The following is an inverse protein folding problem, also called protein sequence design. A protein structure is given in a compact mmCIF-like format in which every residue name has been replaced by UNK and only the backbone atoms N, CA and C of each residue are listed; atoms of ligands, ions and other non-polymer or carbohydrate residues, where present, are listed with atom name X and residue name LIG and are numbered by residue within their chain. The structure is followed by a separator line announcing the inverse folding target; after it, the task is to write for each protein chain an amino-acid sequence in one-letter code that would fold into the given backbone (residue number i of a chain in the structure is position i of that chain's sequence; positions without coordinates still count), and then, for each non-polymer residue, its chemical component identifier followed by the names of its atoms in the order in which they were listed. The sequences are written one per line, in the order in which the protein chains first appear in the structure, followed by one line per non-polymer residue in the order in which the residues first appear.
data_IF_372680891288
#
_entry.id   IF_372680891288
#
_cell.length_a   1.000
_cell.length_b   1.000
_cell.length_c   1.000
_cell.angle_alpha   90.00
_cell.angle_beta   90.00
_cell.angle_gamma   90.00
#
_symmetry.space_group_name_H-M   'P 1'
#
loop_
_entity.id
_entity.type
_entity.pdbx_description
1 polymer ?
#
# COMPACT_ATOMS: atom_id res chain seq x y z
N UNK A 1 -4.01 -3.06 4.00
CA UNK A 1 -4.55 -4.58 3.75
C UNK A 1 -5.03 -4.76 2.32
N UNK A 2 -5.30 -3.97 1.62
CA UNK A 2 -5.71 -4.09 -0.12
C UNK A 2 -4.63 -4.33 -1.13
N UNK A 3 -4.11 -3.22 -0.58
CA UNK A 3 -2.35 -3.77 -1.33
C UNK A 3 -1.63 -5.00 -1.36
N UNK A 4 -1.16 -5.56 -0.19
CA UNK A 4 -0.85 -6.35 0.35
C UNK A 4 -1.48 -8.14 -0.11
N UNK A 5 -3.14 -7.70 -0.02
CA UNK A 5 -3.92 -9.09 -0.96
C UNK A 5 -4.13 -8.80 -1.99
N UNK A 6 -3.52 -8.00 -3.20
CA UNK A 6 -3.60 -7.56 -4.74
C UNK A 6 -2.20 -8.22 -4.82
N UNK A 7 -0.97 -8.20 -4.38
CA UNK A 7 0.11 -8.39 -4.42
C UNK A 7 0.25 -9.93 -4.59
N UNK A 8 0.10 -10.26 -3.16
CA UNK A 8 -0.11 -11.69 -2.80
C UNK A 8 -0.93 -12.59 -3.51
N UNK A 9 -2.00 -12.16 -4.00
CA UNK A 9 -2.92 -12.63 -5.23
C UNK A 9 -2.83 -13.07 -6.33
N UNK A 10 -1.35 -12.09 -7.25
CA UNK A 10 -0.91 -12.09 -8.25
C UNK A 10 0.22 -12.85 -8.24
N UNK A 11 1.10 -12.49 -7.37
CA UNK A 11 2.04 -13.59 -7.09
C UNK A 11 1.90 -15.30 -6.88
N UNK A 12 0.64 -15.30 -6.18
CA UNK A 12 0.19 -16.51 -5.54
C UNK A 12 -0.38 -17.35 -7.17
N UNK A 13 -1.32 -16.35 -7.66
CA UNK A 13 -1.81 -16.97 -9.23
C UNK A 13 -0.35 -17.29 -9.85
N UNK A 14 0.43 -16.25 -10.11
CA UNK A 14 1.69 -16.96 -10.89
C UNK A 14 2.35 -18.14 -10.38
N UNK A 15 2.77 -18.27 -9.47
CA UNK A 15 3.14 -19.44 -8.95
C UNK A 15 2.20 -20.23 -9.33
N UNK A 16 0.91 -20.24 -8.95
CA UNK A 16 0.09 -21.71 -9.01
C UNK A 16 -0.10 -21.96 -10.68
N UNK A 17 0.19 -20.46 -11.67
CA UNK A 17 0.27 -21.19 -13.07
C UNK A 17 1.33 -22.06 -13.49
N UNK A 18 2.48 -21.38 -13.43
CA UNK A 18 4.02 -21.95 -13.47
C UNK A 18 3.60 -23.67 -13.04
N UNK A 19 2.95 -23.79 -11.23
CA UNK A 19 3.23 -25.05 -10.81
C UNK A 19 2.37 -26.45 -11.87
N UNK A 20 0.87 -25.37 -12.30
CA UNK A 20 0.06 -26.75 -12.93
C UNK A 20 0.49 -26.53 -14.25
N UNK A 21 0.99 -25.52 -15.01
CA UNK A 21 1.28 -26.04 -16.57
C UNK A 21 2.25 -26.91 -16.13
N UNK A 22 3.40 -27.20 -15.58
CA UNK A 22 3.92 -27.65 -15.40
C UNK A 22 3.33 -29.35 -14.82
N UNK A 23 2.42 -29.77 -13.97
CA UNK A 23 1.52 -30.54 -13.37
C UNK A 23 0.78 -31.21 -14.37
N UNK A 24 0.17 -30.37 -15.17
CA UNK A 24 -1.07 -31.14 -16.59
C UNK A 24 0.18 -31.23 -17.29
N UNK A 25 1.20 -30.57 -17.63
CA UNK A 25 2.11 -31.26 -18.91
C UNK A 25 2.68 -32.49 -18.67
N UNK A 26 3.35 -32.88 -17.26
CA UNK A 26 3.26 -34.43 -16.80
C UNK A 26 2.43 -35.36 -16.92
N UNK A 27 1.31 -35.01 -16.53
CA UNK A 27 0.38 -35.88 -16.86
C UNK A 27 -0.29 -36.02 -18.27
N UNK A 28 -0.18 -35.06 -19.28
CA UNK A 28 -0.46 -35.53 -20.38
C UNK A 28 0.81 -36.35 -21.18
N UNK A 29 2.36 -36.26 -20.33
CA UNK A 29 3.26 -36.80 -21.00
C UNK A 29 3.63 -38.17 -20.70
N UNK A 30 2.73 -38.57 -19.78
CA UNK A 30 2.35 -40.23 -18.47
C UNK A 30 3.76 -39.89 -17.78
N UNK A 31 4.22 -39.19 -17.40
CA UNK A 31 5.52 -38.91 -16.40
C UNK A 31 4.81 -38.06 -14.78
N UNK A 32 3.48 -39.00 -14.62
CA UNK A 32 3.06 -38.59 -13.22
C UNK A 32 3.95 -38.89 -12.01
N UNK A 33 5.11 -39.89 -12.19
CA UNK A 33 5.68 -40.02 -11.35
C UNK A 33 7.07 -38.92 -10.77
N UNK A 34 7.06 -38.00 -11.69
CA UNK A 34 8.13 -36.48 -11.68
C UNK A 34 7.20 -35.81 -10.02
N UNK A 35 5.75 -35.91 -10.48
CA UNK A 35 4.73 -34.70 -10.00
C UNK A 35 5.22 -34.53 -8.27
N UNK A 36 5.81 -35.37 -7.41
CA UNK A 36 6.52 -35.63 -6.53
C UNK A 36 7.91 -34.44 -6.39
N UNK A 37 8.79 -34.21 -7.67
CA UNK A 37 9.96 -33.67 -7.27
C UNK A 37 8.96 -32.30 -7.74
N UNK A 38 8.27 -32.08 -8.12
CA UNK A 38 7.39 -30.54 -8.44
C UNK A 38 6.80 -30.40 -7.05
N UNK A 39 5.90 -30.89 -5.74
CA UNK A 39 5.41 -30.49 -4.79
C UNK A 39 6.95 -30.42 -3.83
N UNK A 40 8.24 -31.03 -4.12
CA UNK A 40 9.12 -30.73 -3.11
C UNK A 40 9.77 -29.77 -3.63
N UNK A 41 9.77 -28.90 -4.77
CA UNK A 41 10.63 -27.84 -4.94
C UNK A 41 9.73 -26.77 -4.36
N UNK A 42 8.17 -26.82 -4.87
CA UNK A 42 7.42 -25.85 -4.25
C UNK A 42 7.08 -25.61 -2.76
N UNK A 43 7.33 -26.83 -1.56
CA UNK A 43 7.64 -26.77 -0.30
C UNK A 43 9.16 -26.27 0.02
N UNK A 44 9.60 -26.38 -0.79
CA UNK A 44 11.45 -25.99 -0.61
C UNK A 44 11.29 -24.19 -0.29
N UNK A 45 10.54 -23.94 -1.98
CA UNK A 45 10.55 -22.47 -1.99
C UNK A 45 9.74 -21.46 -1.35
N UNK A 46 8.91 -22.29 -0.33
CA UNK A 46 7.61 -21.70 0.01
C UNK A 46 8.50 -21.17 1.42
N UNK A 47 9.25 -22.85 1.94
CA UNK A 47 9.50 -22.68 2.87
C UNK A 47 11.11 -21.60 3.48
N UNK A 48 11.58 -21.44 1.48
CA UNK A 48 12.92 -20.45 1.65
C UNK A 48 12.54 -19.04 1.82
N UNK A 49 11.06 -18.92 0.79
CA UNK A 49 10.49 -17.49 1.18
C UNK A 49 10.17 -16.88 2.50
N UNK A 50 9.67 -18.05 3.20
CA UNK A 50 8.92 -17.57 4.91
C UNK A 50 10.50 -17.50 6.00
N UNK A 51 11.56 -18.00 5.25
CA UNK A 51 13.01 -17.99 5.60
C UNK A 51 13.37 -16.22 5.21
N UNK A 52 13.34 -15.79 3.95
CA UNK A 52 14.20 -14.84 3.72
C UNK A 52 12.70 -13.72 4.35
N UNK A 53 11.76 -14.00 4.83
CA UNK A 53 10.44 -12.69 5.12
C UNK A 53 11.33 -12.42 6.70
N UNK A 54 11.56 -14.05 7.05
CA UNK A 54 11.86 -13.73 8.78
C UNK A 54 12.80 -13.08 8.90
N UNK A 55 13.91 -13.04 8.20
CA UNK A 55 15.59 -12.72 7.96
C UNK A 55 15.56 -11.15 7.85
N UNK A 56 14.67 -11.01 6.86
CA UNK A 56 14.26 -8.97 6.20
C UNK A 56 13.71 -8.52 7.58
N UNK A 57 13.00 -8.95 8.31
CA UNK A 57 12.19 -8.37 9.47
C UNK A 57 13.24 -8.59 10.70
N UNK A 58 14.28 -9.07 10.89
CA UNK A 58 15.24 -9.08 11.95
C UNK A 58 16.10 -7.90 11.22
N UNK A 59 16.41 -7.58 10.46
CA UNK A 59 17.37 -6.41 9.91
C UNK A 59 16.43 -5.37 9.97
N UNK A 60 17.01 -4.67 10.94
CA UNK A 60 15.95 -3.08 11.86
C UNK A 60 17.43 -2.20 10.94
N UNK A 61 16.68 -1.73 9.87
CA UNK A 61 17.12 -0.30 9.41
C UNK A 61 16.65 1.04 9.95
N UNK A 62 17.40 1.55 10.57
CA UNK A 62 17.13 2.56 11.56
C UNK A 62 17.26 3.69 11.14
N UNK A 63 17.49 4.44 9.86
CA UNK A 63 17.39 5.62 8.91
C UNK A 63 16.01 5.70 8.13
N UNK A 64 15.36 6.40 8.33
CA UNK A 64 14.08 7.02 7.59
C UNK A 64 14.06 7.30 6.25
N UNK A 65 15.13 7.68 5.48
CA UNK A 65 15.96 8.00 4.30
C UNK A 65 15.98 6.30 3.42
N UNK A 66 16.29 5.42 4.56
CA UNK A 66 16.52 4.14 3.79
C UNK A 66 15.19 3.22 3.65
N UNK A 67 13.82 3.69 3.75
CA UNK A 67 12.73 3.12 4.45
C UNK A 67 12.62 3.83 2.60
N UNK A 68 12.27 5.37 2.81
CA UNK A 68 12.45 5.71 1.26
C UNK A 68 13.00 4.94 0.15
N UNK A 69 14.29 4.77 -0.16
CA UNK A 69 14.96 3.97 -1.13
C UNK A 69 14.39 2.66 -1.16
N UNK A 70 13.90 1.89 -0.24
CA UNK A 70 13.29 0.30 0.07
C UNK A 70 12.20 0.62 -1.28
N UNK A 71 11.28 1.55 -1.02
CA UNK A 71 9.90 2.10 -1.55
C UNK A 71 10.17 2.07 -2.81
N UNK A 72 11.34 2.83 -2.97
CA UNK A 72 11.36 3.39 -4.60
C UNK A 72 12.12 2.11 -5.22
N UNK A 73 13.11 1.26 -4.93
CA UNK A 73 13.72 -0.46 -5.06
C UNK A 73 12.51 -1.05 -5.68
N UNK A 74 11.24 -1.05 -4.63
CA UNK A 74 10.38 -2.03 -4.63
C UNK A 74 9.39 -1.33 -5.81
N UNK A 75 9.21 -0.24 -6.04
CA UNK A 75 8.37 0.65 -6.94
C UNK A 75 9.16 0.13 -8.27
N UNK A 76 10.34 0.13 -8.49
CA UNK A 76 10.92 0.17 -9.66
C UNK A 76 11.09 -1.38 -10.00
N UNK A 77 10.72 -2.40 -9.06
CA UNK A 77 11.01 -3.80 -9.29
C UNK A 77 9.40 -3.82 -9.70
N UNK A 78 8.35 -3.44 -9.40
CA UNK A 78 6.97 -3.75 -9.60
C UNK A 78 6.67 -3.31 -11.16
N UNK A 79 7.78 -1.84 -11.67
CA UNK A 79 7.15 -1.69 -13.01
C UNK A 79 7.89 -2.68 -14.06
N UNK A 80 9.06 -2.64 -13.68
CA UNK A 80 9.95 -3.75 -14.44
C UNK A 80 9.04 -4.93 -14.77
N UNK A 81 8.53 -5.29 -13.54
CA UNK A 81 7.89 -6.66 -13.59
C UNK A 81 6.23 -6.95 -14.82
N UNK A 82 5.77 -5.70 -14.30
CA UNK A 82 5.03 -5.58 -15.56
C UNK A 82 4.78 -5.20 -16.66
N UNK A 83 5.61 -4.62 -17.37
CA UNK A 83 6.97 -4.28 -18.55
C UNK A 83 7.09 -5.72 -19.03
N UNK A 84 8.06 -6.72 -18.31
CA UNK A 84 8.27 -8.18 -18.56
C UNK A 84 7.19 -8.68 -18.54
N UNK A 85 6.36 -9.01 -17.74
CA UNK A 85 4.70 -9.98 -18.00
C UNK A 85 4.21 -9.63 -19.36
N UNK A 86 4.38 -8.29 -19.46
CA UNK A 86 3.25 -7.82 -20.91
C UNK A 86 3.87 -8.61 -22.13
N UNK A 87 5.26 -9.14 -22.01
CA UNK A 87 5.87 -9.49 -22.98
C UNK A 87 5.92 -10.69 -23.10
N UNK A 88 5.98 -11.13 -21.93
CA UNK A 88 6.57 -12.61 -21.88
C UNK A 88 5.04 -13.48 -22.04
N UNK A 89 4.10 -12.97 -21.30
CA UNK A 89 2.71 -13.54 -20.81
C UNK A 89 2.18 -14.49 -21.90
N UNK A 90 2.30 -13.94 -23.38
CA UNK A 90 1.64 -14.64 -24.72
C UNK A 90 2.88 -16.38 -24.95
N UNK A 91 3.81 -16.25 -24.17
CA UNK A 91 4.68 -17.33 -24.63
C UNK A 91 5.07 -18.40 -23.62
N UNK A 92 5.00 -17.54 -22.28
CA UNK A 92 5.05 -18.52 -21.40
C UNK A 92 4.90 -20.21 -21.11
N UNK A 93 4.00 -20.07 -21.99
CA UNK A 93 3.43 -21.44 -21.11
C UNK A 93 4.10 -22.45 -22.35
N UNK A 94 4.45 -22.14 -23.62
CA UNK A 94 5.53 -22.69 -24.58
C UNK A 94 6.62 -23.18 -24.06
N UNK A 95 7.46 -21.82 -22.96
CA UNK A 95 8.60 -21.24 -22.75
C UNK A 95 8.85 -22.66 -21.52
N UNK A 96 7.77 -23.17 -20.69
CA UNK A 96 7.89 -23.58 -19.69
C UNK A 96 7.70 -24.73 -20.14
N UNK A 97 6.94 -25.19 -20.93
CA UNK A 97 6.84 -26.38 -21.47
C UNK A 97 7.93 -27.54 -21.86
N UNK A 98 9.09 -26.50 -22.95
CA UNK A 98 10.08 -26.78 -23.39
C UNK A 98 11.02 -27.21 -22.58
N UNK A 99 11.00 -26.24 -21.64
CA UNK A 99 12.23 -26.39 -20.70
C UNK A 99 11.76 -27.87 -20.03
N UNK A 100 10.82 -28.03 -19.25
CA UNK A 100 10.32 -29.54 -18.69
C UNK A 100 11.17 -30.44 -19.60
N UNK A 101 10.14 -30.38 -20.76
CA UNK A 101 10.51 -31.07 -21.79
C UNK A 101 12.20 -31.80 -21.47
N UNK A 102 12.95 -30.90 -21.80
CA UNK A 102 14.57 -31.07 -21.53
C UNK A 102 14.77 -31.70 -20.62
N UNK A 103 14.38 -31.48 -19.06
CA UNK A 103 14.70 -31.79 -18.05
C UNK A 103 14.10 -33.38 -18.43
N UNK A 104 12.72 -33.33 -18.73
CA UNK A 104 12.04 -34.89 -18.32
C UNK A 104 12.65 -36.13 -19.24
N UNK A 105 13.55 -35.82 -20.74
CA UNK A 105 14.09 -36.57 -21.26
C UNK A 105 15.30 -37.21 -20.71
N UNK A 106 15.83 -36.41 -19.69
CA UNK A 106 16.95 -36.81 -18.80
C UNK A 106 16.83 -38.54 -18.44
N UNK A 107 17.89 -39.12 -17.60
CA UNK A 107 17.77 -40.45 -16.84
C UNK A 107 16.60 -40.10 -15.42
N UNK A 108 16.01 -40.83 -14.66
CA UNK A 108 14.80 -40.81 -13.70
C UNK A 108 15.25 -39.84 -12.72
N UNK A 109 16.41 -39.64 -12.33
CA UNK A 109 16.94 -39.29 -10.72
C UNK A 109 17.11 -37.60 -11.64
N UNK A 110 17.82 -37.71 -12.72
CA UNK A 110 18.51 -36.53 -13.02
C UNK A 110 17.09 -35.75 -13.95
N UNK A 111 16.21 -35.98 -14.04
CA UNK A 111 14.78 -35.57 -14.59
C UNK A 111 13.99 -35.21 -13.49
N UNK A 112 13.76 -35.80 -11.98
CA UNK A 112 13.17 -35.65 -10.90
C UNK A 112 13.76 -34.54 -10.46
N UNK A 113 15.31 -34.24 -10.49
CA UNK A 113 16.12 -33.00 -9.92
C UNK A 113 16.18 -32.09 -10.99
N UNK A 114 15.91 -31.92 -12.07
CA UNK A 114 15.82 -30.89 -13.37
C UNK A 114 14.62 -30.24 -12.44
N UNK A 115 13.20 -31.17 -12.65
CA UNK A 115 12.33 -30.74 -12.67
C UNK A 115 11.72 -29.75 -11.35
N UNK A 116 12.14 -30.41 -10.15
CA UNK A 116 11.96 -29.76 -8.95
C UNK A 116 12.74 -28.39 -8.81
N UNK A 117 14.01 -28.53 -9.20
CA UNK A 117 14.72 -27.41 -9.37
C UNK A 117 14.34 -26.47 -10.11
N UNK A 118 13.65 -26.55 -11.22
CA UNK A 118 12.80 -25.14 -12.06
C UNK A 118 11.85 -25.09 -11.37
N UNK A 119 11.25 -25.88 -10.51
CA UNK A 119 9.97 -25.17 -9.94
C UNK A 119 10.24 -24.76 -8.98
N UNK A 120 11.12 -24.92 -8.30
CA UNK A 120 11.73 -23.97 -6.97
C UNK A 120 12.32 -23.12 -7.40
N UNK A 121 12.81 -22.86 -8.08
CA UNK A 121 13.51 -21.39 -8.68
C UNK A 121 12.72 -20.62 -9.49
N UNK A 122 11.39 -21.21 -9.76
CA UNK A 122 10.48 -20.33 -10.55
C UNK A 122 9.26 -19.62 -9.34
N UNK A 123 8.69 -20.42 -8.44
CA UNK A 123 8.20 -20.67 -7.17
C UNK A 123 8.95 -19.49 -6.18
N UNK A 124 10.25 -19.59 -6.42
CA UNK A 124 11.36 -18.69 -5.05
C UNK A 124 11.48 -17.52 -5.81
N UNK A 125 11.44 -17.32 -6.92
CA UNK A 125 11.14 -16.13 -7.35
C UNK A 125 10.18 -15.33 -7.02
N UNK A 126 9.28 -15.46 -7.15
CA UNK A 126 7.52 -15.31 -6.80
C UNK A 126 7.47 -14.73 -5.68
N UNK A 127 7.80 -15.88 -4.89
CA UNK A 127 8.45 -15.82 -2.82
C UNK A 127 9.09 -14.39 -2.86
N UNK A 128 10.11 -14.68 -3.06
CA UNK A 128 11.06 -12.99 -3.13
C UNK A 128 10.43 -11.84 -3.69
N UNK A 129 9.59 -12.35 -4.57
CA UNK A 129 9.27 -10.56 -5.19
C UNK A 129 7.79 -10.14 -4.30
N UNK A 130 7.52 -11.33 -3.97
CA UNK A 130 6.35 -11.00 -2.83
C UNK A 130 6.81 -10.10 -1.82
N UNK A 131 7.83 -10.93 -1.03
CA UNK A 131 8.18 -10.75 0.16
C UNK A 131 9.19 -9.21 0.51
N UNK A 132 9.51 -9.02 -1.01
CA UNK A 132 10.14 -7.72 -1.08
C UNK A 132 9.22 -6.51 -0.80
N UNK A 133 8.44 -6.79 -1.76
CA UNK A 133 7.11 -5.56 -1.84
C UNK A 133 5.80 -5.88 -0.56
N UNK A 134 5.70 -6.58 -0.09
CA UNK A 134 5.53 -6.69 1.30
C UNK A 134 5.95 -5.85 2.12
N UNK A 135 7.29 -6.29 2.18
CA UNK A 135 8.27 -4.86 3.13
C UNK A 135 8.05 -3.61 3.00
N UNK A 136 8.15 -3.30 1.61
CA UNK A 136 8.00 -2.02 1.01
C UNK A 136 6.46 -1.11 1.21
N UNK A 137 5.70 -2.31 1.60
CA UNK A 137 4.01 -2.37 1.84
C UNK A 137 3.98 -2.36 3.50
N UNK A 138 4.47 -2.94 4.07
CA UNK A 138 4.72 -2.84 5.65
C UNK A 138 4.64 -1.38 6.22
N UNK A 139 6.04 -0.66 5.92
CA UNK A 139 5.97 0.64 6.21
C UNK A 139 4.82 1.86 5.89
N UNK A 140 4.23 1.35 5.11
CA UNK A 140 3.13 2.60 4.73
C UNK A 140 1.68 1.53 5.35
N UNK A 141 2.02 1.10 6.03
CA UNK A 141 0.69 0.39 7.21
C UNK A 141 0.46 -0.59 8.46
N UNK A 142 -0.07 -0.55 8.61
CA UNK A 142 -0.68 -1.28 10.39
C UNK A 142 0.39 -3.12 9.94
N UNK A 143 1.15 -3.34 10.45
CA UNK A 143 1.36 -4.65 10.38
C UNK A 143 0.21 -5.95 10.16
N UNK A 144 -0.29 -5.63 10.86
CA UNK A 144 -1.36 -6.56 11.47
C UNK A 144 -2.52 -7.11 10.05
N UNK A 145 -2.94 -5.78 9.05
CA UNK A 145 -3.76 -5.66 8.26
C UNK A 145 -2.41 -6.33 7.23
N UNK A 146 -1.46 -6.13 6.61
CA UNK A 146 -0.40 -6.08 5.80
C UNK A 146 -0.83 -8.27 6.24
N UNK A 147 -0.63 -8.82 6.95
CA UNK A 147 -0.60 -10.21 6.96
C UNK A 147 -1.79 -10.89 6.84
N UNK A 148 -2.97 -9.98 6.98
CA UNK A 148 -4.36 -10.41 6.99
C UNK A 148 -4.95 -10.56 5.45
N UNK A 149 -4.22 -9.45 4.71
CA UNK A 149 -4.28 -9.24 3.36
C UNK A 149 -3.39 -10.59 2.53
N UNK A 150 -2.24 -10.45 2.86
CA UNK A 150 -1.35 -11.89 2.44
C UNK A 150 -2.12 -12.73 2.32
N UNK A 151 -2.42 -13.42 3.53
CA UNK A 151 -3.36 -14.22 3.94
C UNK A 151 -4.27 -15.39 3.10
N UNK A 152 -4.90 -14.22 2.76
CA UNK A 152 -6.35 -14.20 1.83
C UNK A 152 -6.00 -13.72 0.65
N UNK A 153 -5.00 -13.18 -0.16
CA UNK A 153 -4.27 -12.98 -0.98
C UNK A 153 -4.14 -14.36 -1.76
N UNK A 154 -3.33 -14.99 -0.89
CA UNK A 154 -2.68 -16.90 -1.15
C UNK A 154 -3.67 -17.19 -1.56
N UNK A 155 -4.84 -17.20 -0.31
CA UNK A 155 -6.07 -18.53 -0.26
C UNK A 155 -6.60 -18.67 -1.71
N UNK A 156 -7.18 -16.94 -1.92
CA UNK A 156 -7.78 -17.01 -3.05
C UNK A 156 -6.75 -17.42 -4.36
N UNK A 157 -5.75 -17.02 -4.59
CA UNK A 157 -4.52 -17.22 -5.40
C UNK A 157 -4.92 -18.81 -5.77
N UNK A 158 -4.98 -19.60 -4.48
CA UNK A 158 -4.58 -21.73 -4.67
C UNK A 158 -5.97 -21.28 -5.04
N UNK A 159 -6.87 -20.90 -4.50
CA UNK A 159 -8.04 -21.12 -4.62
C UNK A 159 -8.77 -20.96 -6.86
N UNK A 160 -8.09 -20.07 -7.15
CA UNK A 160 -7.90 -19.67 -8.44
C UNK A 160 -7.17 -20.69 -9.24
N UNK A 161 -6.25 -21.02 -8.56
CA UNK A 161 -5.16 -21.79 -9.74
C UNK A 161 -5.88 -23.60 -9.28
N UNK A 162 -6.51 -23.91 -8.38
CA UNK A 162 -7.38 -25.61 -8.36
C UNK A 162 -8.18 -25.34 -9.52
N UNK A 163 -9.29 -24.11 -9.46
CA UNK A 163 -10.59 -23.95 -10.03
C UNK A 163 -9.86 -24.23 -11.66
N UNK A 164 -8.86 -23.49 -12.03
CA UNK A 164 -8.33 -23.30 -13.12
C UNK A 164 -7.64 -25.00 -13.68
N UNK A 165 -7.45 -25.41 -12.92
CA UNK A 165 -6.70 -26.65 -13.32
C UNK A 165 -8.18 -27.69 -13.72
N UNK A 166 -9.05 -27.89 -12.99
CA UNK A 166 -9.99 -28.54 -12.85
C UNK A 166 -11.15 -28.52 -14.32
N UNK A 167 -10.11 -27.19 -14.89
CA UNK A 167 -10.70 -26.84 -16.10
C UNK A 167 -12.08 -26.27 -15.73
N UNK A 168 -12.63 -25.76 -14.29
CA UNK A 168 -13.57 -25.18 -14.35
C UNK A 168 -13.94 -23.36 -14.84
N UNK A 169 -12.76 -23.15 -14.72
CA UNK A 169 -12.74 -21.51 -14.99
C UNK A 169 -11.29 -21.60 -16.43
N UNK A 170 -12.32 -20.87 -17.47
CA UNK A 170 -11.68 -20.92 -19.01
C UNK A 170 -11.71 -18.61 -18.62
N UNK A 171 -10.76 -18.53 -17.74
CA UNK A 171 -10.30 -17.07 -17.93
C UNK A 171 -9.45 -16.67 -18.43
N UNK A 172 -9.17 -16.03 -19.72
CA UNK A 172 -8.25 -15.57 -20.05
C UNK A 172 -7.20 -14.81 -19.83
N UNK A 173 -5.99 -15.41 -19.52
CA UNK A 173 -4.88 -15.11 -18.10
C UNK A 173 -4.74 -14.00 -18.86
N UNK A 174 -4.57 -13.31 -20.59
CA UNK A 174 -3.72 -11.98 -21.03
C UNK A 174 -4.61 -11.12 -20.26
N UNK A 175 -6.08 -11.37 -19.79
CA UNK A 175 -7.75 -9.90 -19.14
C UNK A 175 -6.94 -9.80 -17.42
N UNK A 176 -6.82 -11.32 -17.40
CA UNK A 176 -6.69 -11.27 -15.53
C UNK A 176 -5.04 -10.36 -15.10
N UNK A 177 -4.28 -10.36 -16.10
CA UNK A 177 -2.39 -9.68 -15.78
C UNK A 177 -2.46 -8.65 -16.53
N UNK A 178 -3.13 -8.05 -17.48
CA UNK A 178 -3.62 -6.92 -17.78
C UNK A 178 -4.79 -6.02 -16.80
N UNK A 179 -5.45 -6.36 -15.95
CA UNK A 179 -5.87 -6.18 -14.76
C UNK A 179 -5.57 -5.67 -13.65
N UNK A 180 -4.94 -6.76 -13.38
CA UNK A 180 -4.13 -6.65 -12.03
C UNK A 180 -2.52 -5.48 -12.18
N UNK A 181 -1.86 -6.04 -13.78
CA UNK A 181 -0.77 -4.64 -14.11
C UNK A 181 -1.69 -3.28 -13.60
N UNK A 182 -2.94 -2.73 -14.17
CA UNK A 182 -3.36 -1.47 -14.02
C UNK A 182 -3.14 -1.75 -12.53
N UNK A 183 -3.85 -2.16 -11.68
CA UNK A 183 -3.67 -2.07 -10.32
C UNK A 183 -2.36 -1.85 -9.45
N UNK A 184 -1.44 -2.42 -9.91
CA UNK A 184 0.15 -2.81 -9.71
C UNK A 184 0.47 -1.25 -10.08
N UNK A 185 0.47 -0.67 -11.20
CA UNK A 185 1.10 0.69 -11.64
C UNK A 185 0.50 1.50 -10.52
N UNK A 186 -1.20 1.46 -10.45
CA UNK A 186 -0.80 2.36 -9.04
C UNK A 186 -0.54 2.15 -8.11
N UNK A 187 -0.41 0.95 -7.48
CA UNK A 187 0.42 0.89 -5.80
C UNK A 187 2.00 1.19 -6.59
N UNK A 188 2.71 1.23 -7.12
CA UNK A 188 4.04 1.42 -7.95
C UNK A 188 4.05 2.83 -7.77
N UNK A 189 2.93 3.70 -8.14
CA UNK A 189 3.02 5.19 -8.13
C UNK A 189 2.89 5.94 -6.72
N UNK A 190 1.50 4.87 -5.66
CA UNK A 190 1.96 5.14 -4.16
C UNK A 190 3.15 5.33 -3.86
N UNK A 191 3.66 3.83 -4.13
CA UNK A 191 5.24 3.33 -3.44
C UNK A 191 6.45 4.74 -3.84
N UNK A 192 6.45 5.65 -4.84
CA UNK A 192 6.84 6.43 -5.46
C UNK A 192 6.64 8.01 -4.46
N UNK A 193 5.56 7.78 -4.76
CA UNK A 193 5.71 9.15 -3.64
C UNK A 193 5.76 8.69 -2.08
N UNK A 194 5.17 7.91 -1.55
CA UNK A 194 5.79 7.59 -0.68
C UNK A 194 7.21 7.58 0.25
N UNK A 195 7.80 6.74 -0.93
CA UNK A 195 9.11 7.18 -0.76
C UNK A 195 9.94 8.02 -1.12
N UNK A 196 9.43 8.85 -2.05
CA UNK A 196 10.23 10.43 -1.93
C UNK A 196 9.74 11.20 -1.26
N UNK A 197 8.62 10.98 -0.47
CA UNK A 197 8.24 12.00 0.72
C UNK A 197 8.82 11.42 2.11
N UNK A 198 9.52 10.30 2.30
CA UNK A 198 10.37 9.44 3.13
C UNK A 198 11.74 10.27 3.15
N UNK A 199 12.42 10.18 1.48
CA UNK A 199 13.48 10.68 1.55
C UNK A 199 13.51 12.09 1.75
N UNK A 200 12.73 13.01 1.44
CA UNK A 200 12.66 14.32 1.74
C UNK A 200 12.54 14.53 3.39
N UNK A 201 11.62 13.61 3.94
CA UNK A 201 11.32 13.87 5.43
C UNK A 201 13.12 13.78 6.62
N UNK A 202 14.00 12.45 5.48
CA UNK A 202 15.48 12.10 6.19
C UNK A 202 16.35 13.42 5.79
N UNK A 203 15.44 14.60 4.58
CA UNK A 203 16.31 15.83 4.57
C UNK A 203 17.56 15.12 3.23
N UNK A 204 17.47 14.04 2.88
CA UNK A 204 18.03 13.61 1.77
C UNK A 204 17.41 14.35 -0.06
N UNK A 205 16.58 14.86 0.24
CA UNK A 205 15.88 15.56 -1.29
C UNK A 205 15.11 16.92 -0.54
N UNK A 206 15.69 17.47 -1.70
CA UNK A 206 15.21 18.74 -1.32
C UNK A 206 13.46 19.17 -1.45
N UNK A 207 12.87 19.36 -0.33
CA UNK A 207 11.37 19.47 -0.33
C UNK A 207 11.33 21.52 -0.55
N UNK A 208 9.79 21.33 -0.77
CA UNK A 208 9.51 22.48 -0.93
C UNK A 208 8.14 22.15 -0.53
N UNK A 209 7.44 23.71 0.54
CA UNK A 209 6.07 23.74 0.93
C UNK A 209 4.83 23.68 0.08
N UNK A 210 5.15 23.64 -1.08
CA UNK A 210 3.86 23.96 -1.91
C UNK A 210 3.81 22.92 -2.36
N UNK A 211 5.07 21.42 -2.62
CA UNK A 211 4.92 20.36 -3.15
C UNK A 211 3.68 19.81 -2.10
N UNK A 212 4.62 19.45 -0.78
CA UNK A 212 4.27 18.96 0.10
C UNK A 212 2.41 19.26 0.58
N UNK A 213 2.00 20.47 0.34
CA UNK A 213 0.47 20.63 0.21
C UNK A 213 -0.55 19.51 -0.71
N UNK A 214 0.63 19.57 -2.07
CA UNK A 214 -0.56 18.23 -3.20
C UNK A 214 0.17 16.79 -2.68
N UNK A 215 1.56 16.58 -1.90
CA UNK A 215 1.73 15.40 -1.87
C UNK A 215 1.43 14.86 -0.67
N UNK A 216 1.77 15.26 0.49
CA UNK A 216 1.01 15.26 2.28
C UNK A 216 -0.23 14.45 2.03
N UNK A 217 -1.52 15.30 1.57
CA UNK A 217 -2.75 14.56 1.49
C UNK A 217 -3.12 13.18 0.80
N UNK A 218 -1.76 13.05 -0.23
CA UNK A 218 -1.88 11.97 -1.22
C UNK A 218 -1.58 10.90 -0.46
N UNK A 219 -0.17 11.01 0.18
CA UNK A 219 0.65 9.99 1.27
C UNK A 219 -0.35 9.81 1.99
N UNK A 220 -0.96 10.52 2.80
CA UNK A 220 -1.93 10.16 4.10
C UNK A 220 -3.44 9.07 3.71
N UNK A 221 -3.43 9.17 2.68
CA UNK A 221 -4.55 8.77 2.40
C UNK A 221 -4.76 7.89 1.40
N UNK A 222 -4.13 6.67 2.20
CA UNK A 222 -4.45 5.75 1.51
C UNK A 222 -5.38 5.07 0.56
N UNK A 223 -6.84 5.35 0.83
CA UNK A 223 -8.41 5.31 0.71
C UNK A 223 -8.04 6.51 -0.65
N UNK A 224 -7.61 7.48 -0.69
CA UNK A 224 -7.41 7.90 -2.04
C UNK A 224 -6.96 6.94 -3.56
N UNK A 225 -5.98 6.13 -3.07
CA UNK A 225 -5.19 5.39 -3.97
C UNK A 225 -6.05 3.98 -4.33
N UNK A 226 -6.85 3.61 -3.63
CA UNK A 226 -8.01 2.47 -3.53
C UNK A 226 -9.45 2.97 -4.36
N UNK A 227 -9.74 4.10 -4.40
CA UNK A 227 -10.64 4.72 -5.29
C UNK A 227 -10.18 5.00 -6.49
N UNK A 228 -8.95 5.29 -6.81
CA UNK A 228 -8.59 5.53 -7.78
C UNK A 228 -8.37 3.85 -9.24
N UNK A 229 -7.95 2.83 -8.43
CA UNK A 229 -8.21 1.70 -8.43
C UNK A 229 -9.03 0.87 -8.49
N UNK A 230 -10.10 1.22 -7.75
CA UNK A 230 -11.40 0.86 -7.84
C UNK A 230 -12.42 1.80 -8.87
N UNK A 231 -12.03 2.82 -8.73
CA UNK A 231 -12.69 3.49 -10.33
C UNK A 231 -11.85 3.17 -11.77
N UNK A 232 -10.63 2.60 -11.88
CA UNK A 232 -9.93 2.46 -12.67
C UNK A 232 -10.68 1.12 -13.31
N UNK A 233 -10.93 0.05 -12.68
CA UNK A 233 -11.43 -1.37 -12.76
C UNK A 233 -12.41 -0.86 -13.12
N UNK A 234 -13.69 0.07 -12.73
CA UNK A 234 -15.15 -0.07 -12.76
C UNK A 234 -15.27 0.73 -14.04
N UNK A 235 -14.63 1.25 -15.11
CA UNK A 235 -14.11 2.28 -16.16
C UNK A 235 -14.23 1.00 -17.23
N UNK A 236 -13.12 0.16 -16.78
CA UNK A 236 -13.15 -1.25 -17.95
C UNK A 236 -13.78 -1.80 -17.90
N UNK A 237 -14.78 -2.29 -16.67
CA UNK A 237 -15.75 -2.95 -16.81
C UNK A 237 -16.84 -2.17 -17.85
N UNK A 238 -17.11 -1.34 -16.88
CA UNK A 238 -18.13 -0.25 -18.25
C UNK A 238 -17.82 -0.48 -19.68
N UNK A 239 -16.48 0.44 -20.25
CA UNK A 239 -16.13 -0.06 -21.08
C UNK A 239 -16.44 -1.30 -21.64
N UNK A 240 -16.11 -2.32 -21.20
CA UNK A 240 -16.71 -3.74 -22.13
C UNK A 240 -17.78 -4.13 -22.34
N UNK A 241 -18.45 -3.26 -21.34
CA UNK A 241 -20.19 -3.85 -21.25
C UNK A 241 -20.58 -2.51 -22.36
N UNK A 242 -20.37 -1.72 -22.72
CA UNK A 242 -20.78 -0.93 -23.35
C UNK A 242 -20.24 -1.38 -25.13
N UNK A 243 -19.03 -1.90 -24.91
CA UNK A 243 -18.46 -1.97 -26.21
C UNK A 243 -18.74 -3.45 -26.62
N UNK A 244 -19.31 -3.96 -25.85
CA UNK A 244 -19.84 -5.22 -26.37
C UNK A 244 -21.77 -5.34 -27.15
N UNK A 245 -21.67 -4.32 -27.65
CA UNK A 245 -22.88 -3.97 -28.49
C UNK A 245 -23.31 -4.01 -29.70
N UNK A 246 -22.04 -4.32 -30.27
CA UNK A 246 -21.79 -4.32 -31.84
C UNK A 246 -21.84 -5.38 -32.88
N UNK A 247 -21.55 -6.66 -31.97
CA UNK A 247 -20.59 -7.79 -33.28
C UNK A 247 -21.26 -9.35 -33.57
N UNK A 248 -22.73 -9.41 -32.71
CA UNK A 248 -22.57 -10.42 -32.50
C UNK A 248 -24.51 -11.21 -32.59
N UNK A 249 -25.14 -10.82 -33.45
CA UNK A 249 -26.86 -10.89 -33.46
C UNK A 249 -26.70 -11.93 -34.87
N UNK A 250 -26.00 -12.18 -36.05
CA UNK A 250 -26.42 -12.54 -37.30
C UNK A 250 -26.01 -13.94 -38.27
N UNK A 251 -25.29 -15.13 -37.40
CA UNK A 251 -24.42 -15.88 -37.83
C UNK A 251 -24.67 -17.12 -37.70
N UNK A 252 -25.46 -17.68 -36.74
CA UNK A 252 -25.67 -19.19 -36.80
C UNK A 252 -27.08 -19.47 -37.38
N UNK A 253 -27.04 -20.66 -38.33
CA UNK A 253 -28.38 -21.13 -38.85
C UNK A 253 -29.34 -22.27 -38.00
N UNK A 254 -28.88 -22.43 -36.81
CA UNK A 254 -29.40 -23.61 -35.91
C UNK A 254 -30.26 -22.49 -34.93
N UNK A 255 -31.59 -22.73 -34.49
CA UNK A 255 -32.82 -21.91 -33.79
C UNK A 255 -32.05 -22.86 -31.81
N UNK A 256 -31.47 -23.61 -32.20
CA UNK A 256 -30.90 -24.31 -30.63
C UNK A 256 -29.80 -23.32 -29.92
N UNK A 257 -29.15 -22.85 -30.75
CA UNK A 257 -27.59 -22.77 -30.39
C UNK A 257 -28.04 -21.40 -30.58
N UNK A 258 -28.91 -20.59 -31.48
CA UNK A 258 -29.20 -19.28 -31.10
C UNK A 258 -29.52 -18.44 -30.08
N UNK A 259 -30.52 -19.64 -29.15
CA UNK A 259 -30.92 -19.42 -27.78
C UNK A 259 -29.96 -19.63 -26.57
N UNK A 260 -29.44 -20.55 -27.33
CA UNK A 260 -27.76 -20.86 -26.07
C UNK A 260 -27.04 -19.69 -26.10
N UNK A 261 -26.45 -19.26 -27.16
CA UNK A 261 -25.68 -18.01 -27.17
C UNK A 261 -26.75 -16.50 -26.81
N UNK A 262 -28.17 -16.49 -27.00
CA UNK A 262 -28.60 -14.76 -26.34
C UNK A 262 -28.76 -15.22 -25.04
N UNK A 263 -28.99 -16.65 -24.62
CA UNK A 263 -28.76 -16.91 -22.64
C UNK A 263 -27.23 -16.70 -22.41
N UNK A 264 -26.14 -17.59 -23.11
CA UNK A 264 -25.12 -16.57 -22.44
C UNK A 264 -24.48 -15.17 -22.37
N UNK A 265 -25.44 -14.80 -23.80
CA UNK A 265 -25.05 -12.80 -23.62
C UNK A 265 -25.59 -12.42 -22.27
N UNK A 266 -27.04 -12.86 -22.12
CA UNK A 266 -27.68 -12.18 -21.20
C UNK A 266 -27.21 -12.53 -19.84
N UNK A 267 -26.51 -13.55 -19.82
CA UNK A 267 -25.86 -13.87 -18.27
C UNK A 267 -24.88 -12.98 -18.25
N UNK A 268 -23.69 -12.76 -19.32
CA UNK A 268 -22.71 -12.15 -19.30
C UNK A 268 -23.06 -11.12 -18.72
N UNK A 269 -24.24 -10.31 -19.58
CA UNK A 269 -24.39 -8.82 -19.44
C UNK A 269 -24.80 -9.00 -18.02
N UNK A 270 -25.84 -9.49 -17.54
CA UNK A 270 -26.25 -9.45 -15.96
C UNK A 270 -24.58 -9.34 -14.71
N UNK A 271 -23.55 -10.28 -15.30
CA UNK A 271 -22.39 -10.27 -14.48
C UNK A 271 -22.15 -9.13 -14.47
N UNK A 272 -21.97 -8.62 -15.49
CA UNK A 272 -20.77 -7.09 -15.88
C UNK A 272 -21.72 -6.12 -15.37
N UNK A 273 -23.00 -6.10 -15.16
CA UNK A 273 -23.58 -5.33 -15.09
C UNK A 273 -23.72 -5.12 -12.96
N UNK A 274 -23.93 -6.43 -12.28
CA UNK A 274 -23.39 -6.61 -10.96
C UNK A 274 -22.00 -6.48 -10.49
N UNK A 275 -20.98 -7.17 -11.30
CA UNK A 275 -19.61 -6.32 -11.03
C UNK A 275 -19.53 -4.72 -11.14
N UNK A 276 -20.06 -3.70 -12.29
CA UNK A 276 -20.23 -2.73 -12.10
C UNK A 276 -20.43 -1.87 -11.07
N UNK A 277 -22.24 -2.64 -10.77
CA UNK A 277 -22.42 -1.46 -9.41
C UNK A 277 -21.88 -2.21 -8.19
N UNK A 278 -21.17 -3.31 -8.09
CA UNK A 278 -20.33 -3.69 -6.85
C UNK A 278 -19.39 -2.30 -6.83
N UNK A 279 -18.42 -2.24 -7.72
CA UNK A 279 -17.59 -1.27 -7.60
C UNK A 279 -17.48 -0.01 -7.42
N UNK A 280 -19.05 0.49 -8.51
CA UNK A 280 -19.28 1.79 -7.90
C UNK A 280 -20.05 1.63 -6.50
N UNK A 281 -20.51 0.64 -6.14
CA UNK A 281 -21.13 0.99 -4.27
C UNK A 281 -19.44 0.97 -3.69
N UNK A 282 -18.54 0.19 -4.04
CA UNK A 282 -17.54 0.45 -3.43
C UNK A 282 -16.37 1.69 -3.20
N UNK A 283 -16.38 2.04 -4.58
CA UNK A 283 -16.47 3.25 -4.43
C UNK A 283 -16.80 4.59 -4.14
N UNK A 284 -18.16 4.69 -4.06
CA UNK A 284 -19.13 5.41 -3.50
C UNK A 284 -18.77 5.10 -1.88
N UNK A 285 -18.97 4.07 -1.50
CA UNK A 285 -18.46 3.72 0.27
C UNK A 285 -17.07 4.37 0.73
N UNK A 286 -16.27 3.98 -0.41
CA UNK A 286 -14.44 4.81 0.09
C UNK A 286 -15.19 5.90 0.11
N UNK A 287 -15.64 7.01 -1.11
CA UNK A 287 -15.47 8.25 -1.14
C UNK A 287 -16.21 8.95 0.28
N UNK A 288 -16.98 8.10 0.75
CA UNK A 288 -17.99 8.10 2.01
C UNK A 288 -17.53 8.38 2.79
N UNK A 289 -16.34 7.47 3.35
CA UNK A 289 -14.93 7.40 4.42
C UNK A 289 -14.54 8.48 4.15
N UNK A 290 -13.85 8.93 3.27
CA UNK A 290 -12.85 9.56 2.95
C UNK A 290 -13.18 11.32 3.29
N UNK A 291 -14.61 11.61 2.78
CA UNK A 291 -15.27 12.23 3.36
C UNK A 291 -15.80 13.08 4.63
N UNK A 292 -16.11 11.38 5.41
CA UNK A 292 -16.17 11.39 6.70
C UNK A 292 -15.14 11.49 7.33
N UNK A 293 -13.37 10.65 7.04
CA UNK A 293 -12.33 11.12 7.82
C UNK A 293 -12.04 12.45 7.69
N UNK A 294 -12.10 12.87 6.49
CA UNK A 294 -11.72 14.62 6.26
C UNK A 294 -12.38 15.98 7.03
N UNK A 295 -13.63 15.05 7.55
CA UNK A 295 -14.75 16.42 8.49
C UNK A 295 -14.47 16.13 9.96
N UNK A 296 -14.02 14.41 10.71
CA UNK A 296 -13.32 14.11 11.57
C UNK A 296 -11.93 14.62 12.29
N UNK A 297 -11.29 14.99 11.03
CA UNK A 297 -10.08 15.65 10.80
C UNK A 297 -9.90 17.40 11.43
N UNK A 298 -11.12 17.71 11.86
CA UNK A 298 -10.99 19.37 12.36
C UNK A 298 -9.83 19.30 13.53
N UNK A 299 -9.33 20.46 13.27
CA UNK A 299 -8.11 21.39 14.35
C UNK A 299 -8.71 21.18 15.53
N UNK A 300 -7.78 20.50 16.38
CA UNK A 300 -8.09 19.91 17.59
C UNK A 300 -8.26 21.58 18.23
N UNK A 301 -9.42 21.75 19.01
CA UNK A 301 -9.81 22.39 20.04
C UNK A 301 -8.58 22.97 20.84
N UNK A 302 -7.98 24.40 20.05
CA UNK A 302 -6.57 24.87 21.40
C UNK A 302 -7.67 26.04 22.47
N UNK A 303 -7.03 25.95 23.21
CA UNK A 303 -7.29 26.43 24.50
C UNK A 303 -6.71 28.19 24.24
N UNK A 304 -7.84 29.06 24.32
CA UNK A 304 -7.32 30.18 24.44
C UNK A 304 -6.39 30.89 25.64
N UNK A 305 -5.16 31.29 25.33
CA UNK A 305 -4.23 31.46 26.16
C UNK A 305 -4.11 33.14 26.54
N UNK A 306 -3.77 34.24 27.13
CA UNK A 306 -3.04 35.40 27.24
C UNK A 306 -1.60 35.28 27.02
N UNK A 307 -1.28 36.15 25.97
CA UNK A 307 0.16 36.28 26.03
C UNK A 307 1.01 37.42 26.59
N UNK A 308 1.56 37.83 27.36
CA UNK A 308 1.84 38.79 28.33
C UNK A 308 3.64 38.97 27.66
N UNK A 309 3.23 40.44 26.51
CA UNK A 309 4.51 40.54 25.35
C UNK A 309 4.27 38.89 24.15
N UNK A 310 5.68 38.20 24.91
CA UNK A 310 6.08 37.29 23.87
C UNK A 310 5.68 35.96 24.62
N UNK A 311 5.68 36.12 25.96
CA UNK A 311 5.36 34.73 26.65
C UNK A 311 4.06 34.58 27.39
N UNK A 312 3.79 33.27 27.35
CA UNK A 312 2.41 32.76 27.48
C UNK A 312 2.81 32.03 28.89
N UNK A 313 2.03 31.40 29.73
CA UNK A 313 2.20 30.82 31.30
C UNK A 313 1.28 30.28 31.57
N UNK A 314 1.27 28.72 31.42
CA UNK A 314 0.02 27.89 31.23
C UNK A 314 0.28 27.13 32.98
N UNK A 315 -0.55 26.73 33.39
CA UNK A 315 -0.62 26.42 34.78
C UNK A 315 -0.34 24.74 34.61
N UNK A 316 0.76 24.07 35.32
CA UNK A 316 0.87 23.07 35.26
C UNK A 316 -0.46 21.62 36.01
N UNK A 317 -1.18 22.27 36.47
CA UNK A 317 -2.59 21.54 36.65
C UNK A 317 -3.29 21.09 35.62
N UNK A 318 -2.98 22.51 34.40
CA UNK A 318 -4.24 21.62 33.21
C UNK A 318 -3.56 21.11 32.40
N UNK A 319 -2.30 20.33 32.64
CA UNK A 319 -1.74 19.59 31.93
C UNK A 319 -1.59 17.82 32.39
N UNK A 320 -1.65 17.75 33.73
CA UNK A 320 -2.72 16.53 34.61
C UNK A 320 -3.54 16.10 33.84
N UNK A 321 -2.63 14.46 33.46
CA UNK A 321 -3.16 13.83 33.21
C UNK A 321 -3.93 13.38 31.54
N UNK A 322 -3.13 14.72 30.90
CA UNK A 322 -3.43 14.50 29.50
C UNK A 322 -1.80 14.77 28.95
N UNK A 323 -1.67 14.03 27.49
CA UNK A 323 -0.19 13.70 27.41
C UNK A 323 0.15 14.95 26.59
N UNK A 324 -0.95 15.57 25.43
CA UNK A 324 -1.24 16.45 24.84
C UNK A 324 -1.67 17.99 25.00
N UNK A 325 -1.32 18.79 24.75
CA UNK A 325 -2.58 19.92 24.78
C UNK A 325 -2.15 21.08 23.44
N UNK A 326 -3.22 21.46 22.98
CA UNK A 326 -3.12 22.62 22.06
C UNK A 326 -3.86 23.72 22.76
N UNK A 327 -2.68 24.58 22.67
CA UNK A 327 -3.03 26.64 22.64
C UNK A 327 -2.91 27.46 21.76
N UNK A 328 -3.64 28.54 22.11
CA UNK A 328 -3.07 29.84 20.90
C UNK A 328 -3.46 30.81 21.38
N UNK A 329 -2.58 31.85 21.38
CA UNK A 329 -2.44 32.83 21.94
C UNK A 329 -1.94 33.63 20.62
N UNK A 330 -2.99 35.31 21.36
CA UNK A 330 -2.57 36.36 19.93
C UNK A 330 -1.20 37.08 20.53
N UNK A 331 -0.50 36.89 19.47
CA UNK A 331 0.77 37.55 19.33
C UNK A 331 1.12 38.16 18.16
N UNK A 332 1.23 39.80 18.39
CA UNK A 332 1.45 40.83 17.75
C UNK A 332 0.13 41.10 16.20
N UNK A 333 -1.06 40.83 16.58
CA UNK A 333 -2.28 40.78 16.25
C UNK A 333 -2.46 39.65 15.18
N UNK A 334 -1.15 38.33 15.49
CA UNK A 334 -1.12 36.90 14.97
C UNK A 334 -1.96 36.09 15.79
N UNK A 335 -2.59 35.25 15.58
CA UNK A 335 -3.22 34.04 15.92
C UNK A 335 -1.66 32.93 16.03
N UNK A 336 -1.12 32.74 17.08
CA UNK A 336 0.07 31.37 16.62
C UNK A 336 -0.94 30.46 17.88
N UNK A 337 -0.97 28.96 17.00
CA UNK A 337 -1.04 27.89 17.32
C UNK A 337 -0.26 26.81 18.22
N UNK A 338 -0.03 26.68 19.12
CA UNK A 338 1.47 25.79 19.62
C UNK A 338 1.10 24.55 20.42
N UNK A 339 1.60 23.54 20.69
CA UNK A 339 1.46 22.40 21.32
C UNK A 339 2.45 22.19 22.62
N UNK A 340 1.69 22.23 23.68
CA UNK A 340 2.25 21.36 24.84
C UNK A 340 2.30 19.49 25.13
N UNK A 341 3.37 19.15 25.60
CA UNK A 341 3.32 17.77 25.58
C UNK A 341 4.08 17.53 27.22
N UNK A 342 3.37 16.25 27.68
CA UNK A 342 4.06 15.72 28.87
C UNK A 342 4.83 14.37 28.33
N UNK A 343 6.23 14.59 28.59
CA UNK A 343 7.15 13.57 27.83
C UNK A 343 7.15 12.53 29.33
N UNK A 344 7.79 11.08 28.95
CA UNK A 344 7.69 10.09 29.86
C UNK A 344 8.25 10.07 31.18
N UNK A 345 9.15 11.62 31.26
CA UNK A 345 10.53 11.60 32.17
C UNK A 345 9.73 12.54 33.02
N UNK A 346 8.45 12.97 32.85
CA UNK A 346 7.39 13.72 33.84
C UNK A 346 8.07 15.46 32.94
N UNK A 347 8.93 15.76 32.52
CA UNK A 347 9.20 16.98 31.65
C UNK A 347 8.41 17.28 30.75
N UNK A 348 8.15 18.69 30.47
CA UNK A 348 7.38 19.09 29.37
C UNK A 348 8.34 20.07 28.03
N UNK A 349 7.30 19.66 27.08
CA UNK A 349 8.09 19.93 25.71
C UNK A 349 6.85 20.91 25.19
N UNK A 350 7.30 22.17 24.54
CA UNK A 350 6.04 23.37 23.76
C UNK A 350 6.89 22.70 22.23
N UNK A 351 6.25 22.99 21.48
CA UNK A 351 6.52 23.38 19.76
C UNK A 351 5.34 24.50 18.89
N UNK A 352 5.31 24.92 17.93
CA UNK A 352 4.32 25.03 17.31
C UNK A 352 3.44 24.20 16.60
N UNK A 353 2.11 24.19 16.46
CA UNK A 353 1.19 23.28 15.78
C UNK A 353 1.75 23.48 14.43
N UNK A 354 2.79 23.37 13.68
CA UNK A 354 3.92 23.29 12.84
C UNK A 354 4.64 22.71 12.78
N UNK A 355 5.12 22.11 11.03
CA UNK A 355 6.51 21.58 11.24
C UNK A 355 7.10 22.83 9.87
N UNK A 356 8.41 22.42 9.85
CA UNK A 356 9.37 22.93 8.72
C UNK A 356 8.72 22.56 7.53
N UNK A 357 8.41 21.10 6.91
CA UNK A 357 8.06 20.10 5.77
C UNK A 357 6.38 20.50 5.57
N UNK A 358 5.79 20.46 6.50
CA UNK A 358 4.15 20.28 6.36
C UNK A 358 3.14 21.95 5.86
N UNK A 359 4.23 22.88 7.24
CA UNK A 359 3.82 24.18 7.60
C UNK A 359 2.50 24.42 8.39
N UNK A 360 1.82 24.59 8.19
CA UNK A 360 0.90 25.06 9.61
C UNK A 360 -0.40 24.13 9.41
N UNK A 361 -0.15 23.30 8.70
CA UNK A 361 -1.85 22.14 8.81
C UNK A 361 -1.71 21.79 10.26
N UNK A 362 -0.46 21.43 11.66
CA UNK A 362 -1.03 21.34 12.83
C UNK A 362 -0.66 19.86 12.58
N UNK A 363 -0.98 19.20 13.88
CA UNK A 363 -1.32 18.05 14.59
C UNK A 363 -2.54 17.52 15.08
N UNK A 364 -2.68 16.02 15.45
CA UNK A 364 -3.98 15.53 16.48
C UNK A 364 -2.52 14.34 17.06
N UNK A 365 -3.61 14.45 18.10
CA UNK A 365 -3.14 12.80 19.03
C UNK A 365 -3.91 11.93 18.47
N UNK A 366 -3.09 10.79 18.29
CA UNK A 366 -3.92 9.28 17.74
C UNK A 366 -3.32 8.22 18.99
N UNK A 367 -3.75 8.01 20.10
CA UNK A 367 -3.49 6.89 21.29
C UNK A 367 -2.46 7.88 21.81
N UNK A 368 -0.95 7.27 21.83
CA UNK A 368 -0.18 7.50 22.65
C UNK A 368 0.37 8.44 21.49
N UNK A 369 0.04 8.56 20.19
CA UNK A 369 1.07 9.34 19.10
C UNK A 369 0.42 10.68 19.08
N UNK A 370 1.43 11.52 18.29
CA UNK A 370 1.39 12.51 17.45
C UNK A 370 1.62 12.54 16.46
N UNK A 371 0.53 13.01 15.20
CA UNK A 371 0.91 12.60 14.35
C UNK A 371 0.38 13.89 13.21
N UNK A 372 0.81 14.08 11.92
CA UNK A 372 0.79 15.47 11.44
C UNK A 372 -0.35 15.13 10.75
N UNK A 373 -1.29 16.39 10.77
CA UNK A 373 -2.64 16.22 10.12
C UNK A 373 -2.20 16.05 8.39
N UNK A 374 -1.36 16.62 7.85
CA UNK A 374 -1.29 16.79 6.62
C UNK A 374 -0.52 15.22 5.85
N UNK A 375 0.45 14.34 6.32
CA UNK A 375 1.00 13.61 5.86
C UNK A 375 0.99 12.44 6.59
N UNK A 376 0.34 12.50 8.03
CA UNK A 376 0.16 11.41 8.43
C UNK A 376 1.27 10.48 9.36
N UNK A 377 2.52 11.25 9.21
CA UNK A 377 3.93 11.47 10.11
C UNK A 377 3.48 11.48 11.47
N UNK A 378 3.69 9.80 12.07
CA UNK A 378 3.81 9.66 13.49
C UNK A 378 5.02 10.23 14.21
N UNK A 379 4.94 10.98 14.92
CA UNK A 379 5.80 11.82 16.06
C UNK A 379 5.95 10.91 17.48
N UNK A 380 7.22 10.23 17.63
CA UNK A 380 7.94 10.15 18.74
C UNK A 380 7.56 11.31 20.08
N UNK A 381 6.90 10.94 21.17
CA UNK A 381 7.03 11.62 22.12
C UNK A 381 8.23 12.32 22.96
N UNK A 382 9.26 11.42 22.48
CA UNK A 382 10.41 11.69 23.12
C UNK A 382 11.14 13.04 22.11
N UNK A 383 10.76 12.52 21.27
CA UNK A 383 11.36 13.59 19.72
C UNK A 383 11.23 15.05 19.58
N UNK A 384 9.03 15.27 20.37
CA UNK A 384 9.16 16.16 20.51
C UNK A 384 9.44 17.52 21.24
N UNK A 385 10.42 18.54 20.60
CA UNK A 385 10.87 19.45 21.42
C UNK A 385 12.52 19.09 20.23
N UNK A 386 12.58 18.43 19.61
CA UNK A 386 13.69 18.65 18.59
C UNK A 386 13.51 19.12 17.63
N UNK A 387 14.87 19.89 17.12
CA UNK A 387 14.48 20.44 14.95
C UNK A 387 14.70 19.22 14.43
N UNK A 388 13.77 19.18 13.02
CA UNK A 388 13.87 18.31 11.96
C UNK A 388 12.79 17.42 11.33
N UNK A 389 12.56 17.04 10.42
CA UNK A 389 11.70 16.30 9.50
C UNK A 389 10.70 16.96 10.15
N UNK A 390 9.66 16.14 10.30
CA UNK A 390 8.26 15.89 10.57
C UNK A 390 7.62 16.63 11.76
N UNK A 391 9.11 16.76 13.20
CA UNK A 391 8.73 16.91 13.93
C UNK A 391 8.27 18.64 14.00
N UNK A 392 7.54 19.01 15.07
CA UNK A 392 7.01 19.99 15.56
C UNK A 392 7.83 21.50 15.49
N UNK A 393 7.94 22.27 15.41
CA UNK A 393 9.00 23.18 15.33
C UNK A 393 9.28 23.71 16.93
N UNK A 394 9.90 23.57 17.79
CA UNK A 394 10.42 23.58 19.01
C UNK A 394 10.33 25.19 19.40
N UNK A 395 9.81 25.31 20.49
CA UNK A 395 9.58 26.86 21.36
C UNK A 395 10.54 26.61 22.18
N UNK A 396 11.01 27.53 23.36
CA UNK A 396 11.28 27.79 23.94
C UNK A 396 10.61 27.26 25.59
N UNK A 397 10.85 26.86 26.60
CA UNK A 397 9.79 26.55 27.96
C UNK A 397 10.55 26.29 28.72
N UNK A 398 9.64 26.93 29.79
CA UNK A 398 10.57 26.66 31.31
C UNK A 398 9.74 26.22 31.95
N UNK A 399 10.00 25.65 32.95
CA UNK A 399 8.95 25.43 34.57
C UNK A 399 9.35 26.65 35.56
N UNK A 400 8.43 27.48 35.81
CA UNK A 400 8.54 28.25 36.93
C UNK A 400 7.04 28.16 38.30
N UNK A 401 7.76 27.56 39.29
CA UNK A 401 7.02 27.41 40.03
C UNK A 401 5.68 26.53 39.66
N UNK A 402 4.56 26.76 39.89
CA UNK A 402 3.35 25.93 39.22
C UNK A 402 2.87 26.14 37.69
N UNK A 403 3.83 27.11 36.88
CA UNK A 403 3.44 27.24 35.82
C UNK A 403 4.62 27.12 34.54
N UNK A 404 4.14 26.51 33.77
CA UNK A 404 4.95 26.67 32.49
C UNK A 404 5.08 27.73 31.99
N UNK A 405 6.38 28.15 30.93
CA UNK A 405 6.24 29.75 30.64
C UNK A 405 6.81 28.89 29.22
N UNK A 406 6.41 29.77 28.08
CA UNK A 406 6.17 29.08 26.72
C UNK A 406 6.83 30.81 26.21
N UNK A 407 7.98 30.72 25.47
CA UNK A 407 8.53 31.90 24.93
C UNK A 407 8.07 31.77 22.84
N UNK A 408 7.19 32.70 22.67
CA UNK A 408 6.54 32.84 21.16
C UNK A 408 7.36 33.47 20.51
N UNK A 409 8.67 33.71 20.87
CA UNK A 409 9.47 34.86 20.20
C UNK A 409 9.98 34.16 18.93
N UNK A 410 10.03 32.74 19.05
CA UNK A 410 10.98 32.11 17.61
C UNK A 410 10.61 32.81 16.29
N UNK A 411 11.27 32.38 15.52
CA UNK A 411 11.08 32.44 14.00
C UNK A 411 9.93 31.94 13.37
N UNK A 412 8.97 31.30 13.60
CA UNK A 412 7.77 31.71 12.94
C UNK A 412 6.24 32.82 13.93
N UNK A 413 6.29 33.25 14.45
CA UNK A 413 5.52 34.24 14.68
C UNK A 413 5.30 34.99 13.51
N UNK A 414 6.06 34.81 12.07
CA UNK A 414 6.43 35.74 10.98
C UNK A 414 5.43 34.64 9.91
N UNK A 415 4.89 33.52 9.85
CA UNK A 415 4.37 33.06 8.85
C UNK A 415 2.66 32.75 9.18
N UNK A 416 2.07 33.67 9.73
CA UNK A 416 0.96 34.22 9.28
C UNK A 416 0.24 34.31 8.25
N UNK A 417 0.53 33.36 7.30
CA UNK A 417 -0.11 33.65 6.00
C UNK A 417 -1.35 32.78 5.92
N UNK A 418 -2.80 33.38 5.64
CA UNK A 418 -4.10 33.51 5.66
C UNK A 418 -4.36 31.88 4.90
N UNK A 419 -5.04 31.47 6.02
CA UNK A 419 -5.97 29.78 5.50
C UNK A 419 -6.62 30.25 4.29
N UNK A 420 -6.62 29.72 2.99
CA UNK A 420 -7.57 29.79 1.68
C UNK A 420 -8.13 28.12 1.64
#
# INVERSE_FOLDING_TARGET
MLSALLVALREGVEAALVVGIVLVYLNRTGRRALAGAVWTGVALATAASILAAILLQKLQWSEDGFEGLLMLAAAALVITMIVWMNHVARRLRKEIEARVEAYAQKSTHAAAFGVGLFVFLMVLREGAELVLILRAVEFSSAGVQVWIGTGLGIAIAVAVGVFFFEGTLRIPLHRFFSATSAILMVVAFQLILTGLHEMSEALWIWHSKSEMAIVGPIVRNEVFFFIVILGAAAVVVLREWFGSKSERADTSPNPAERRKQEWEVRRQRRWSLAAAVLCVGVVLAFAAEYVYARAMNAPAQAKMVVATGNEVRIPLSDLNGVILRFYAAEVDSADVRFLVIRKGNGDYAAALDACQICGNVGYRQEGQDVVCRNCGAAMNIPSIGMSGGCNPIPLKSRVEGADLIVDLSGPAATSSGTPH
#
